data_IF_812744099950
#
_entry.id   IF_812744099950
#
_cell.length_a   1.000
_cell.length_b   1.000
_cell.length_c   1.000
_cell.angle_alpha   90.00
_cell.angle_beta   90.00
_cell.angle_gamma   90.00
#
_symmetry.space_group_name_H-M   'P 1'
#
loop_
_entity.id
_entity.type
_entity.pdbx_description
1 polymer ?
#
# COMPACT_ATOMS: atom_id res chain seq x y z
N UNK A 1 1.81 -9.19 -18.06
CA UNK A 1 3.22 -9.14 -17.05
C UNK A 1 2.68 -8.42 -16.04
N UNK A 2 2.14 -9.03 -15.20
CA UNK A 2 2.14 -8.60 -13.62
C UNK A 2 3.38 -7.99 -13.35
N UNK A 3 3.72 -6.50 -13.42
CA UNK A 3 4.92 -5.92 -12.82
C UNK A 3 5.42 -6.50 -11.66
N UNK A 4 6.62 -6.84 -11.41
CA UNK A 4 7.35 -7.14 -9.74
C UNK A 4 7.00 -6.55 -8.76
N UNK A 5 6.28 -5.53 -8.89
CA UNK A 5 6.04 -4.28 -7.87
C UNK A 5 5.08 -4.87 -6.90
N UNK A 6 3.81 -5.44 -7.91
CA UNK A 6 2.63 -5.84 -7.21
C UNK A 6 2.51 -6.87 -6.71
N UNK A 7 3.57 -7.84 -5.97
CA UNK A 7 4.01 -8.94 -5.61
C UNK A 7 3.61 -8.21 -4.24
N UNK A 8 4.51 -7.00 -3.87
CA UNK A 8 4.32 -6.73 -2.39
C UNK A 8 3.35 -5.18 -2.61
N UNK A 9 3.06 -5.01 -3.17
CA UNK A 9 1.63 -3.84 -3.17
C UNK A 9 0.74 -4.32 -1.91
N UNK A 10 0.32 -3.26 -1.03
CA UNK A 10 -0.99 -3.23 -0.82
C UNK A 10 -2.18 -2.65 -0.98
N UNK A 11 -3.32 -2.64 -0.88
CA UNK A 11 -4.31 -2.19 -0.89
C UNK A 11 -5.10 -1.75 0.29
N UNK A 12 -5.64 -0.30 0.43
CA UNK A 12 -6.85 -0.11 1.09
C UNK A 12 -7.87 -1.23 0.96
N UNK A 13 -8.41 -1.34 2.29
CA UNK A 13 -9.85 -1.81 2.20
C UNK A 13 -10.87 -0.94 2.54
N UNK A 14 -10.72 0.18 2.31
CA UNK A 14 -11.38 1.41 2.76
C UNK A 14 -12.50 1.49 1.96
N UNK A 15 -14.21 1.27 1.72
CA UNK A 15 -14.59 0.81 0.62
C UNK A 15 -14.63 1.66 -0.33
N UNK A 16 -14.65 3.22 0.42
CA UNK A 16 -14.47 4.44 -0.79
C UNK A 16 -13.14 4.69 -1.24
N UNK A 17 -11.99 3.70 -1.18
CA UNK A 17 -10.46 4.76 -0.90
C UNK A 17 -10.34 3.34 -2.23
N UNK A 18 -9.84 2.37 -2.06
CA UNK A 18 -9.20 1.34 -2.89
C UNK A 18 -7.69 1.74 -3.63
N UNK A 19 -7.08 2.66 -2.46
CA UNK A 19 -5.23 2.82 -2.82
C UNK A 19 -4.54 1.78 -2.35
N UNK A 20 -3.93 2.12 -4.01
CA UNK A 20 -2.32 0.71 -4.21
C UNK A 20 -1.20 1.37 -3.44
N UNK A 21 -0.60 1.11 -2.29
CA UNK A 21 0.85 1.57 -1.77
C UNK A 21 1.73 0.74 -2.86
N UNK A 22 2.54 0.87 -3.78
CA UNK A 22 3.66 0.05 -4.02
C UNK A 22 5.43 0.20 -3.81
N UNK A 23 5.56 -0.31 -2.83
CA UNK A 23 7.06 -0.01 -2.32
C UNK A 23 7.41 0.40 -2.83
N UNK A 24 7.91 0.08 -4.38
CA UNK A 24 9.01 0.44 -5.38
C UNK A 24 8.84 1.93 -5.18
N UNK A 25 7.56 2.68 -5.71
CA UNK A 25 7.58 3.97 -5.78
C UNK A 25 7.53 4.70 -4.33
N UNK A 26 7.53 4.20 -3.42
CA UNK A 26 7.02 5.10 -1.98
C UNK A 26 5.78 6.09 -1.86
N UNK A 27 6.08 6.92 -1.27
CA UNK A 27 4.81 7.76 -0.80
C UNK A 27 5.33 9.33 -0.37
N UNK A 28 5.39 10.09 -1.78
CA UNK A 28 5.57 11.40 -1.94
C UNK A 28 4.85 12.30 -0.94
N UNK A 29 3.80 11.97 -0.71
CA UNK A 29 2.65 13.06 0.36
C UNK A 29 3.31 12.97 1.36
N UNK A 30 3.34 11.57 1.63
CA UNK A 30 4.03 11.20 3.21
C UNK A 30 5.89 11.06 3.80
N UNK A 31 6.28 11.91 2.60
CA UNK A 31 7.77 11.82 2.22
C UNK A 31 8.70 10.62 2.49
N UNK A 32 7.39 9.37 1.98
CA UNK A 32 7.90 8.29 2.16
C UNK A 32 9.65 7.66 0.98
N UNK A 33 9.99 7.23 0.63
CA UNK A 33 11.59 7.40 -0.12
C UNK A 33 10.46 6.17 -1.37
N UNK A 34 11.24 5.53 -2.64
CA UNK A 34 10.99 4.48 -3.06
C UNK A 34 12.19 3.81 -2.78
N UNK A 35 11.34 2.40 -2.84
CA UNK A 35 11.76 1.01 -2.45
C UNK A 35 11.32 0.75 -0.95
N UNK A 36 10.96 1.60 0.01
CA UNK A 36 10.26 1.05 1.23
C UNK A 36 9.10 0.07 1.60
N UNK A 37 9.19 -0.50 1.96
CA UNK A 37 7.89 -2.00 2.09
C UNK A 37 7.23 -1.26 3.41
N UNK A 38 6.15 -1.49 3.07
CA UNK A 38 4.67 -1.27 3.80
C UNK A 38 5.39 -1.36 5.47
N UNK A 39 5.71 -2.58 5.83
CA UNK A 39 5.84 -3.10 7.02
C UNK A 39 7.00 -1.97 7.28
N UNK A 40 7.88 -1.44 6.80
CA UNK A 40 9.16 -0.11 7.03
C UNK A 40 8.20 1.19 7.31
N UNK A 41 7.28 1.55 7.02
CA UNK A 41 6.16 2.47 7.26
C UNK A 41 5.41 3.00 8.90
N UNK A 42 5.95 4.45 9.49
CA UNK A 42 6.00 4.54 10.32
C UNK A 42 4.20 4.27 10.72
N UNK A 43 4.37 4.34 11.98
CA UNK A 43 2.81 4.08 12.67
C UNK A 43 1.59 5.09 12.60
N UNK A 44 1.90 6.23 12.44
CA UNK A 44 1.50 7.55 12.11
C UNK A 44 1.46 7.46 10.70
N UNK A 45 1.98 6.60 9.71
CA UNK A 45 1.70 6.72 8.42
C UNK A 45 -0.04 6.72 8.32
N UNK A 46 -0.72 7.54 7.43
CA UNK A 46 -1.88 6.75 6.77
C UNK A 46 -1.89 6.94 5.26
N UNK A 47 -3.18 6.51 4.96
CA UNK A 47 -3.58 6.25 3.25
C UNK A 47 -3.69 7.60 3.26
N UNK A 48 -2.79 8.68 1.89
CA UNK A 48 -2.66 9.63 1.17
C UNK A 48 -4.15 9.94 0.56
N UNK A 49 -5.02 8.57 0.51
CA UNK A 49 -6.10 9.06 -0.73
C UNK A 49 -7.20 9.31 0.59
N UNK A 50 -7.48 8.51 1.67
CA UNK A 50 -8.49 8.94 2.57
C UNK A 50 -8.39 9.13 4.17
N UNK A 51 -6.84 8.69 4.55
CA UNK A 51 -6.29 9.72 5.38
C UNK A 51 -6.56 8.56 7.11
N UNK A 52 -6.86 7.36 6.64
CA UNK A 52 -7.14 5.93 7.41
C UNK A 52 -5.82 5.23 8.05
N UNK A 53 -5.45 4.66 8.74
CA UNK A 53 -4.69 3.96 9.54
C UNK A 53 -4.31 2.64 8.55
N UNK A 54 -2.86 2.19 8.66
CA UNK A 54 -2.43 1.23 7.80
C UNK A 54 -3.01 0.21 8.21
N UNK A 55 -3.88 -0.01 9.12
CA UNK A 55 -4.08 -1.62 9.33
C UNK A 55 -5.63 -1.38 8.42
N UNK A 56 -6.48 -0.50 7.96
CA UNK A 56 -6.77 -1.24 6.93
C UNK A 56 -6.37 -1.71 5.22
N UNK A 57 -5.45 -1.85 5.39
CA UNK A 57 -4.64 -2.51 4.24
C UNK A 57 -4.76 -3.53 4.28
N UNK A 58 -4.63 -4.46 3.23
CA UNK A 58 -4.17 -5.99 3.06
C UNK A 58 -3.12 -6.22 1.97
N UNK A 59 -2.53 -6.74 1.62
CA UNK A 59 -0.90 -7.50 0.72
C UNK A 59 -1.79 -8.00 -0.72
N UNK A 60 -1.66 -7.36 -1.63
CA UNK A 60 -2.55 -7.36 -2.65
C UNK A 60 -2.46 -8.73 -3.66
N UNK A 61 -1.24 -9.03 -3.25
CA UNK A 61 -1.20 -10.92 -3.62
C UNK A 61 -2.22 -11.67 -2.98
N UNK A 62 -2.18 -11.84 -1.93
CA UNK A 62 -2.85 -12.53 -1.42
C UNK A 62 -4.03 -11.95 -1.56
N UNK A 63 -5.23 -10.93 -1.81
CA UNK A 63 -6.20 -10.45 -2.86
C UNK A 63 -6.33 -10.96 -4.39
N UNK A 64 -5.20 -11.41 -5.08
CA UNK A 64 -5.34 -11.73 -6.41
C UNK A 64 -4.97 -13.38 -6.56
N UNK A 65 -4.69 -13.99 -5.20
CA UNK A 65 -4.08 -15.68 -5.41
C UNK A 65 -5.49 -16.00 -5.25
N UNK A 66 -6.23 -15.33 -4.10
CA UNK A 66 -7.66 -16.52 -4.00
C UNK A 66 -8.80 -15.82 -4.99
N UNK A 67 -8.73 -15.65 -6.06
CA UNK A 67 -9.74 -15.74 -7.17
C UNK A 67 -9.33 -16.32 -8.71
#
# INVERSE_FOLDING_TARGET
>A
MISKDLKNAWVCMVPNCGYIYLPSKGDKLNHIPPNTPFEALPETWTCPNCGNVKNNFKRLKELVEEK
#
